data_IF_594660285747
#
_entry.id   IF_594660285747
#
_cell.length_a   1.000
_cell.length_b   1.000
_cell.length_c   1.000
_cell.angle_alpha   90.00
_cell.angle_beta   90.00
_cell.angle_gamma   90.00
#
_symmetry.space_group_name_H-M   'P 1'
#
loop_
_entity.id
_entity.type
_entity.pdbx_description
1 polymer ?
#
# COMPACT_ATOMS: atom_id res chain seq x y z
N UNK A 1 19.80 -32.22 1.28
CA UNK A 1 20.66 -31.53 1.48
C UNK A 1 19.71 -30.07 1.56
N UNK A 2 20.48 -28.99 2.21
CA UNK A 2 20.05 -27.93 2.89
C UNK A 2 20.94 -26.83 2.41
N UNK A 3 20.58 -25.35 2.19
CA UNK A 3 21.40 -24.19 1.36
C UNK A 3 21.25 -23.27 2.21
N UNK A 4 22.27 -22.49 2.47
CA UNK A 4 22.78 -21.36 2.71
C UNK A 4 23.57 -20.66 2.22
N UNK A 5 23.76 -19.03 2.74
CA UNK A 5 24.41 -17.94 1.53
C UNK A 5 25.49 -17.93 2.50
N UNK A 6 26.93 -18.17 2.14
CA UNK A 6 28.05 -17.63 2.63
C UNK A 6 28.69 -16.93 2.01
N UNK A 7 29.41 -16.04 2.83
CA UNK A 7 30.39 -14.93 1.99
C UNK A 7 31.52 -15.87 1.35
N UNK A 8 31.78 -14.97 0.42
CA UNK A 8 33.08 -15.55 -0.78
C UNK A 8 34.34 -14.61 -0.17
N UNK A 9 34.39 -13.89 0.79
CA UNK A 9 35.92 -13.55 0.97
C UNK A 9 36.09 -13.99 2.46
N UNK A 10 35.00 -14.46 3.34
CA UNK A 10 35.62 -14.48 4.73
C UNK A 10 35.11 -15.92 5.14
N UNK A 11 34.11 -16.67 3.99
CA UNK A 11 33.68 -17.99 4.20
C UNK A 11 32.69 -18.03 5.34
N UNK A 12 31.98 -17.20 6.14
CA UNK A 12 31.28 -17.17 7.15
C UNK A 12 29.46 -17.10 6.43
N UNK A 13 28.70 -17.68 7.21
CA UNK A 13 27.58 -17.88 6.93
C UNK A 13 26.79 -16.50 7.10
N UNK A 14 25.91 -16.14 6.38
CA UNK A 14 25.19 -14.70 5.90
C UNK A 14 23.64 -15.41 6.25
N UNK A 15 23.72 -16.25 6.05
CA UNK A 15 21.68 -16.65 6.08
C UNK A 15 21.79 -17.95 6.00
N UNK A 16 21.56 -18.88 7.10
CA UNK A 16 21.11 -20.20 7.37
C UNK A 16 19.69 -20.28 7.37
N UNK A 17 19.16 -19.43 7.19
CA UNK A 17 17.32 -19.85 8.33
C UNK A 17 17.23 -20.06 9.29
N UNK A 18 18.02 -19.16 10.23
CA UNK A 18 17.85 -19.32 11.56
C UNK A 18 18.28 -21.00 12.34
N UNK A 19 19.51 -21.53 11.09
CA UNK A 19 19.79 -23.32 11.51
C UNK A 19 19.26 -24.54 10.49
N UNK A 20 18.18 -24.14 9.67
CA UNK A 20 17.15 -24.80 9.41
C UNK A 20 17.63 -25.28 7.85
N UNK A 21 18.03 -24.17 7.27
CA UNK A 21 18.71 -23.57 5.91
C UNK A 21 17.14 -23.52 5.36
N UNK A 22 17.56 -23.00 3.83
CA UNK A 22 16.39 -23.12 2.49
C UNK A 22 16.75 -24.79 2.16
N UNK A 23 15.40 -25.05 1.45
CA UNK A 23 15.29 -25.90 0.78
C UNK A 23 15.97 -25.85 -1.21
N UNK A 24 15.92 -25.06 -1.73
CA UNK A 24 16.74 -24.85 -2.95
C UNK A 24 17.74 -23.35 -2.48
N UNK A 25 18.57 -23.65 -3.22
CA UNK A 25 19.71 -22.54 -3.70
C UNK A 25 19.01 -21.31 -4.19
N UNK A 26 18.17 -21.07 -5.16
CA UNK A 26 17.21 -19.85 -5.42
C UNK A 26 16.53 -19.09 -4.30
N UNK A 27 15.80 -19.84 -3.21
CA UNK A 27 15.43 -19.54 -2.08
C UNK A 27 16.04 -19.07 -1.17
N UNK A 28 17.44 -19.50 -1.04
CA UNK A 28 18.44 -18.60 0.08
C UNK A 28 18.72 -17.32 -0.67
N UNK A 29 19.27 -17.79 -2.34
CA UNK A 29 19.32 -16.32 -2.58
C UNK A 29 18.13 -15.18 -2.77
N UNK A 30 17.34 -15.17 -3.19
CA UNK A 30 15.64 -14.19 -3.26
C UNK A 30 15.48 -13.84 -1.33
N UNK A 31 15.98 -15.13 -0.49
CA UNK A 31 15.60 -14.53 1.11
C UNK A 31 16.30 -13.79 1.55
N UNK A 32 18.01 -13.68 1.15
CA UNK A 32 18.92 -12.98 1.29
C UNK A 32 18.86 -11.52 0.70
N UNK A 33 18.61 -11.09 -0.59
CA UNK A 33 18.48 -10.27 -1.24
C UNK A 33 17.46 -9.51 -0.85
N UNK A 34 15.96 -10.02 -0.19
CA UNK A 34 15.02 -9.36 0.39
C UNK A 34 15.48 -8.77 1.30
N UNK A 35 15.91 -9.35 2.26
CA UNK A 35 16.70 -9.00 3.71
C UNK A 35 17.73 -8.22 3.58
N UNK A 36 18.55 -7.87 2.86
CA UNK A 36 19.14 -6.71 2.32
C UNK A 36 18.69 -5.90 1.50
N UNK A 37 17.44 -5.58 0.73
CA UNK A 37 17.26 -4.68 -0.30
C UNK A 37 17.22 -3.57 0.26
N UNK A 38 17.35 -2.14 -0.16
CA UNK A 38 17.01 -1.01 0.17
C UNK A 38 15.38 -1.01 0.57
N UNK A 39 15.55 -0.83 1.74
CA UNK A 39 13.79 -0.45 2.58
C UNK A 39 13.41 1.01 2.72
N UNK A 40 14.18 1.98 2.24
CA UNK A 40 14.14 3.42 2.12
C UNK A 40 12.63 3.73 1.68
N UNK A 41 12.25 3.32 0.05
CA UNK A 41 10.93 3.06 -0.74
C UNK A 41 9.81 2.44 -0.10
N UNK A 42 9.98 1.38 0.66
CA UNK A 42 9.25 1.17 1.42
C UNK A 42 8.59 1.78 2.53
N UNK A 43 9.61 2.35 3.52
CA UNK A 43 8.76 3.36 4.55
C UNK A 43 8.88 4.87 4.34
N UNK A 44 9.41 5.10 2.91
CA UNK A 44 8.67 6.04 2.10
C UNK A 44 7.06 6.07 1.80
N UNK A 45 6.78 4.90 1.25
CA UNK A 45 5.02 4.51 0.99
C UNK A 45 4.53 4.28 1.96
N UNK A 46 5.20 3.25 3.13
CA UNK A 46 4.05 3.70 4.78
C UNK A 46 4.11 4.93 5.37
N UNK A 47 5.02 5.91 5.46
CA UNK A 47 4.58 7.05 5.55
C UNK A 47 3.55 7.97 4.76
N UNK A 48 3.47 7.85 3.23
CA UNK A 48 2.52 8.51 2.55
C UNK A 48 1.33 7.85 2.62
N UNK A 49 1.25 6.76 3.04
CA UNK A 49 -0.20 6.01 3.29
C UNK A 49 -0.55 6.26 4.87
N UNK A 50 0.14 6.51 5.58
CA UNK A 50 0.03 7.16 7.15
C UNK A 50 -0.94 8.16 7.17
N UNK A 51 0.32 8.89 6.40
CA UNK A 51 -0.13 10.42 6.05
C UNK A 51 -2.14 10.66 5.70
N UNK A 52 -2.27 10.41 4.60
CA UNK A 52 -3.63 9.94 3.94
C UNK A 52 -4.86 9.16 4.78
N UNK A 53 -4.14 8.24 5.91
CA UNK A 53 -5.28 7.76 6.96
C UNK A 53 -4.99 8.99 7.90
N UNK A 54 -4.06 9.49 8.83
CA UNK A 54 -4.48 10.24 9.26
C UNK A 54 -5.23 11.56 8.55
N UNK A 55 -5.09 11.65 7.53
CA UNK A 55 -5.92 12.70 7.23
C UNK A 55 -7.58 12.72 6.79
N UNK A 56 -7.78 11.30 6.59
CA UNK A 56 -9.22 10.59 6.32
C UNK A 56 -9.82 11.03 7.73
N UNK A 57 -8.74 10.28 8.92
CA UNK A 57 -9.44 10.40 9.94
C UNK A 57 -9.91 11.65 10.54
N UNK A 58 -8.69 12.87 10.52
CA UNK A 58 -9.43 14.60 10.06
C UNK A 58 -10.83 14.64 9.77
N UNK A 59 -10.89 14.21 8.54
CA UNK A 59 -11.96 14.65 7.80
C UNK A 59 -13.00 13.39 7.60
N UNK A 60 -13.72 13.03 8.57
CA UNK A 60 -14.35 11.64 8.37
C UNK A 60 -15.54 12.06 8.19
N UNK A 61 -16.07 12.99 8.02
CA UNK A 61 -17.27 13.56 7.09
C UNK A 61 -17.18 13.42 5.94
N UNK A 62 -16.23 13.36 5.44
CA UNK A 62 -15.69 13.36 3.75
C UNK A 62 -15.71 11.79 3.32
N UNK A 63 -15.56 11.43 4.17
CA UNK A 63 -14.75 9.75 4.05
C UNK A 63 -16.40 8.76 4.40
N UNK A 64 -17.33 9.62 5.12
CA UNK A 64 -18.80 9.09 5.14
C UNK A 64 -19.11 9.29 3.46
N UNK A 65 -19.05 10.49 3.35
CA UNK A 65 -19.86 11.13 1.80
C UNK A 65 -19.39 10.15 1.12
N UNK A 66 -18.24 9.72 0.73
CA UNK A 66 -17.20 8.94 -0.13
C UNK A 66 -18.06 7.50 0.12
N UNK A 67 -18.63 6.69 1.18
CA UNK A 67 -18.72 5.24 1.75
C UNK A 67 -20.33 5.92 0.90
N UNK A 68 -21.28 6.72 1.21
CA UNK A 68 -22.36 7.39 1.27
C UNK A 68 -22.52 6.63 -0.67
N UNK A 69 -21.78 7.45 -1.36
CA UNK A 69 -21.53 7.91 -3.04
C UNK A 69 -21.52 6.24 -3.31
N UNK A 70 -19.97 6.16 -2.79
CA UNK A 70 -19.80 4.66 -3.17
C UNK A 70 -20.70 3.40 -2.99
N UNK A 71 -21.79 3.40 -2.08
CA UNK A 71 -22.47 2.84 -2.06
C UNK A 71 -24.12 2.49 -2.89
N UNK A 72 -24.56 3.77 -3.16
CA UNK A 72 -25.50 4.19 -3.87
C UNK A 72 -25.37 3.75 -5.02
N UNK A 73 -23.66 4.48 -5.71
CA UNK A 73 -23.73 3.95 -7.20
C UNK A 73 -23.29 2.56 -7.20
N UNK A 74 -23.37 1.49 -5.75
CA UNK A 74 -23.14 -0.04 -6.60
C UNK A 74 -24.48 -0.65 -6.42
N UNK A 75 -25.23 -0.08 -5.68
CA UNK A 75 -26.94 -0.01 -5.52
C UNK A 75 -27.25 0.16 -6.97
N UNK A 76 -26.80 0.69 -7.80
CA UNK A 76 -27.76 1.54 -9.14
C UNK A 76 -28.72 2.00 -9.02
N UNK A 77 -28.91 3.11 -8.16
CA UNK A 77 -29.98 3.96 -7.24
C UNK A 77 -29.38 5.35 -7.96
N UNK A 78 -28.38 5.76 -8.44
CA UNK A 78 -27.73 6.53 -9.49
C UNK A 78 -27.75 6.54 -10.74
N UNK A 79 -26.98 6.95 -11.54
CA UNK A 79 -27.37 7.07 -13.10
C UNK A 79 -26.38 5.96 -13.56
N UNK A 80 -26.77 4.82 -14.63
CA UNK A 80 -26.74 3.82 -14.98
C UNK A 80 -25.48 3.57 -14.87
N UNK A 81 -24.66 4.44 -15.85
CA UNK A 81 -23.35 4.53 -15.89
C UNK A 81 -22.42 5.45 -14.90
N UNK A 82 -22.79 5.86 -14.01
CA UNK A 82 -21.97 6.14 -12.78
C UNK A 82 -21.05 5.36 -11.55
N UNK A 83 -19.58 5.85 -11.84
CA UNK A 83 -18.90 5.21 -11.31
C UNK A 83 -17.87 5.31 -9.98
N UNK A 84 -17.51 5.58 -9.13
CA UNK A 84 -16.74 5.89 -8.33
C UNK A 84 -15.41 5.83 -8.46
N UNK A 85 -15.17 7.28 -9.08
CA UNK A 85 -14.06 7.08 -9.83
C UNK A 85 -12.76 8.10 -9.07
N UNK A 86 -11.93 8.25 -9.42
CA UNK A 86 -11.23 9.54 -9.71
C UNK A 86 -11.33 11.05 -9.76
N UNK A 87 -12.20 10.98 -11.04
CA UNK A 87 -12.93 12.28 -11.46
C UNK A 87 -13.92 12.72 -10.34
N UNK A 88 -15.19 11.59 -9.96
CA UNK A 88 -15.83 11.74 -9.25
C UNK A 88 -15.50 12.15 -7.66
N UNK A 89 -14.44 11.48 -6.78
CA UNK A 89 -13.78 11.97 -5.72
C UNK A 89 -13.00 13.41 -6.01
N UNK A 90 -12.37 13.06 -7.01
CA UNK A 90 -11.84 15.28 -7.45
C UNK A 90 -12.96 16.12 -7.23
N UNK A 91 -14.45 15.72 -7.85
CA UNK A 91 -15.42 16.49 -7.61
C UNK A 91 -16.18 17.11 -6.29
N UNK A 92 -16.31 15.63 -5.62
CA UNK A 92 -16.44 15.97 -3.82
C UNK A 92 -15.93 16.63 -3.31
N UNK A 93 -14.17 16.45 -3.80
CA UNK A 93 -12.79 17.23 -2.60
C UNK A 93 -13.33 18.77 -3.21
N UNK A 94 -13.91 19.62 -4.67
CA UNK A 94 -13.78 20.80 -4.46
C UNK A 94 -15.27 21.26 -3.88
N UNK A 95 -15.93 20.48 -4.18
CA UNK A 95 -17.60 20.76 -3.45
C UNK A 95 -17.19 20.97 -2.02
N UNK A 96 -16.72 20.46 -1.08
CA UNK A 96 -16.17 20.40 0.57
C UNK A 96 -15.29 21.36 0.37
N UNK A 97 -14.77 22.08 -0.81
CA UNK A 97 -13.39 22.72 -1.03
C UNK A 97 -12.52 22.25 0.49
N UNK A 98 -12.51 20.98 0.19
CA UNK A 98 -11.40 19.90 0.84
C UNK A 98 -10.12 20.22 -0.42
N UNK A 99 -8.39 20.73 -0.01
CA UNK A 99 -7.54 20.74 -0.40
C UNK A 99 -6.56 19.23 -0.24
N UNK A 100 -5.83 18.64 -0.80
CA UNK A 100 -4.94 17.37 -0.52
C UNK A 100 -3.39 17.67 -0.86
N UNK A 101 -2.72 17.75 -0.33
CA UNK A 101 -1.13 17.57 -0.74
C UNK A 101 -0.89 15.94 -1.12
N UNK A 102 -1.92 15.17 -1.39
CA UNK A 102 -1.48 14.28 -2.23
C UNK A 102 -3.03 14.18 -3.07
N UNK A 103 -2.36 13.12 -4.37
CA UNK A 103 -3.04 13.17 -5.61
C UNK A 103 -4.74 12.00 -5.24
N UNK A 104 -5.88 12.31 -5.81
CA UNK A 104 -6.91 11.74 -5.56
C UNK A 104 -7.10 9.64 -5.67
N UNK A 105 -5.67 9.45 -6.68
CA UNK A 105 -5.40 8.26 -6.78
C UNK A 105 -4.91 7.74 -5.74
N UNK A 106 -3.86 7.94 -4.46
CA UNK A 106 -3.45 7.62 -3.52
C UNK A 106 -4.24 7.57 -2.31
N UNK A 107 -5.34 8.98 -2.40
CA UNK A 107 -6.91 8.71 -1.79
C UNK A 107 -7.47 7.75 -1.83
N UNK A 108 -7.61 7.40 -3.29
CA UNK A 108 -8.38 6.02 -3.80
C UNK A 108 -8.03 4.40 -2.85
N UNK A 109 -6.95 4.60 -2.98
CA UNK A 109 -6.20 3.71 -2.88
C UNK A 109 -6.16 3.35 -2.04
N UNK A 110 -5.94 3.66 -0.90
CA UNK A 110 -5.32 3.99 0.66
C UNK A 110 -7.71 3.77 1.12
N UNK A 111 -8.00 4.63 0.58
CA UNK A 111 -9.50 4.45 1.19
C UNK A 111 -10.08 2.95 0.79
N UNK A 112 -9.67 2.24 -0.63
CA UNK A 112 -10.55 0.86 -0.65
C UNK A 112 -9.73 -0.07 -0.13
N UNK A 113 -8.49 0.23 0.67
CA UNK A 113 -7.38 -1.00 1.40
C UNK A 113 -7.87 -1.22 3.11
N UNK A 114 -8.84 -0.08 3.42
CA UNK A 114 -9.19 -0.22 5.04
C UNK A 114 -10.05 -1.16 5.17
#
# INVERSE_FOLDING_TARGET
>A
MRYCIVSTDTGEVLDDAQGYGYKTAQKAYAAFAYKNRDKSKDKEHLARKRHIEQWMEQNKSFVKLMDSYAFEIAKGTMAPNDKFDAKFVRKLLREESLETDFTVGELLKVWRGR
#
